data_IF_239253779564
#
_entry.id   IF_239253779564
#
_cell.length_a   1.000
_cell.length_b   1.000
_cell.length_c   1.000
_cell.angle_alpha   90.00
_cell.angle_beta   90.00
_cell.angle_gamma   90.00
#
_symmetry.space_group_name_H-M   'P 1'
#
loop_
_entity.id
_entity.type
_entity.pdbx_description
1 polymer ?
#
# COMPACT_ATOMS: atom_id res chain seq x y z
N UNK A 1 -14.38 -8.40 17.22
CA UNK A 1 -14.15 -7.52 16.19
C UNK A 1 -12.77 -7.35 16.33
N UNK A 2 -11.40 -8.30 15.16
CA UNK A 2 -10.43 -8.30 15.00
C UNK A 2 -10.09 -6.89 14.30
N UNK A 3 -9.22 -5.83 14.24
CA UNK A 3 -9.38 -4.50 14.14
C UNK A 3 -7.87 -5.25 13.01
N UNK A 4 -7.82 -5.07 12.03
CA UNK A 4 -6.76 -5.26 11.20
C UNK A 4 -5.97 -3.50 11.04
N UNK A 5 -4.92 -3.51 11.39
CA UNK A 5 -3.90 -2.02 11.43
C UNK A 5 -2.70 -2.45 10.84
N UNK A 6 -2.78 -1.35 9.78
CA UNK A 6 -1.51 -1.19 9.08
C UNK A 6 -0.48 -0.40 9.32
N UNK A 7 1.04 -0.34 9.82
CA UNK A 7 1.66 0.49 9.76
C UNK A 7 2.97 0.72 8.50
N UNK A 8 2.19 1.84 7.87
CA UNK A 8 3.15 2.58 6.55
C UNK A 8 4.45 3.55 6.74
N UNK A 9 5.12 3.50 6.18
CA UNK A 9 6.32 4.41 6.31
C UNK A 9 6.69 4.53 4.94
N UNK A 10 6.62 5.87 4.36
CA UNK A 10 6.80 6.05 2.38
C UNK A 10 8.16 6.91 2.71
N UNK A 11 8.83 6.85 1.29
CA UNK A 11 10.05 6.96 0.81
C UNK A 11 9.49 7.24 -0.76
N UNK A 12 10.04 8.86 -1.14
CA UNK A 12 9.41 9.31 -2.22
C UNK A 12 7.71 9.73 -2.64
N UNK A 13 7.45 10.20 -3.74
CA UNK A 13 5.95 10.70 -4.17
C UNK A 13 4.81 9.81 -4.20
N UNK A 14 5.20 8.35 -4.47
CA UNK A 14 3.74 7.54 -4.52
C UNK A 14 3.28 7.23 -3.41
N UNK A 15 1.81 7.50 -3.55
CA UNK A 15 1.03 7.15 -2.30
C UNK A 15 0.62 5.08 -2.20
N UNK A 16 0.21 4.22 -1.30
CA UNK A 16 -0.45 3.46 -1.67
C UNK A 16 -2.09 3.97 -1.87
N UNK A 17 -2.04 2.56 -2.56
CA UNK A 17 -3.91 2.76 -3.53
C UNK A 17 -4.61 1.95 -2.79
N UNK A 18 -5.84 2.07 -2.35
CA UNK A 18 -6.46 1.27 -1.17
C UNK A 18 -7.68 0.73 -1.94
N UNK A 19 -8.23 -0.33 -2.15
CA UNK A 19 -9.56 -0.97 -2.29
C UNK A 19 -10.26 -1.66 -1.28
N UNK A 20 -11.35 -1.31 -1.11
CA UNK A 20 -12.28 -1.46 0.10
C UNK A 20 -13.40 -2.54 -0.70
N UNK A 21 -13.40 -3.12 0.58
CA UNK A 21 -14.75 -4.40 0.21
C UNK A 21 -15.90 -4.26 -0.54
N UNK A 22 -15.65 -3.06 -0.65
CA UNK A 22 -17.32 -2.52 -1.43
C UNK A 22 -16.80 -2.60 -2.98
N UNK A 23 -16.00 -2.07 -3.52
CA UNK A 23 -15.09 -2.02 -4.43
C UNK A 23 -14.42 -0.46 -4.59
N UNK A 24 -14.88 0.35 -3.98
CA UNK A 24 -14.14 2.02 -3.84
C UNK A 24 -12.59 1.79 -3.89
N UNK A 25 -12.14 2.58 -4.89
CA UNK A 25 -10.83 3.06 -4.91
C UNK A 25 -10.09 4.31 -4.09
N UNK A 26 -8.95 4.45 -3.51
CA UNK A 26 -8.69 5.54 -3.56
C UNK A 26 -6.74 5.53 -3.15
N UNK A 27 -6.14 6.88 -2.37
CA UNK A 27 -5.28 6.67 -2.50
C UNK A 27 -5.06 6.66 -0.76
N UNK A 28 -4.49 5.92 -0.28
CA UNK A 28 -4.21 5.56 1.33
C UNK A 28 -3.00 6.81 1.40
N UNK A 29 -3.26 7.92 2.77
CA UNK A 29 -2.92 8.98 2.68
C UNK A 29 -1.87 8.10 3.40
N UNK A 30 -0.39 8.22 3.58
CA UNK A 30 0.98 8.28 3.97
C UNK A 30 1.84 9.61 4.19
N UNK A 31 2.41 9.90 5.39
CA UNK A 31 3.29 10.69 5.37
C UNK A 31 4.74 10.26 4.92
N UNK A 32 5.57 10.81 4.12
CA UNK A 32 6.18 10.65 3.20
C UNK A 32 7.77 11.56 3.88
N UNK A 33 8.33 10.78 3.46
CA UNK A 33 10.07 11.33 3.60
C UNK A 33 10.62 11.30 1.54
N UNK A 34 11.78 12.33 1.77
CA UNK A 34 12.51 12.11 0.84
C UNK A 34 13.06 10.91 -0.29
N UNK A 35 13.33 10.44 -1.68
CA UNK A 35 13.47 9.28 -1.57
C UNK A 35 14.62 8.77 -1.31
N UNK A 36 14.92 7.63 -0.84
CA UNK A 36 16.55 6.65 -0.38
C UNK A 36 17.45 7.21 -0.94
N UNK A 37 18.41 7.15 -0.28
CA UNK A 37 19.88 7.24 -0.74
C UNK A 37 20.56 8.76 -1.07
N UNK A 38 19.11 9.85 -0.26
CA UNK A 38 19.46 10.99 0.21
C UNK A 38 20.60 11.63 0.85
N UNK A 39 21.22 12.56 1.48
CA UNK A 39 22.06 13.19 2.74
C UNK A 39 21.48 12.54 4.24
N UNK A 40 22.15 11.98 4.98
CA UNK A 40 21.61 11.51 6.26
C UNK A 40 20.78 12.85 7.32
N UNK A 41 20.15 12.18 7.90
CA UNK A 41 18.98 13.23 9.31
C UNK A 41 17.75 13.03 8.67
N UNK A 42 16.88 12.69 7.57
CA UNK A 42 15.56 12.71 6.85
C UNK A 42 15.11 11.74 7.68
N UNK A 43 13.82 12.70 8.04
CA UNK A 43 12.22 12.27 8.49
C UNK A 43 11.75 10.95 7.85
N UNK A 44 11.45 10.04 8.38
CA UNK A 44 10.16 9.00 7.57
C UNK A 44 9.15 8.73 8.22
N UNK A 45 7.96 9.50 8.73
CA UNK A 45 6.84 9.59 9.28
C UNK A 45 5.87 8.29 9.27
N UNK A 46 6.56 7.27 10.24
CA UNK A 46 5.40 6.30 10.29
C UNK A 46 3.35 6.78 10.55
N UNK A 47 2.92 6.14 9.56
CA UNK A 47 1.34 6.39 9.62
C UNK A 47 0.99 4.76 10.10
N UNK A 48 0.17 4.83 10.92
CA UNK A 48 -1.21 3.78 11.31
C UNK A 48 -2.47 4.23 10.69
N UNK A 49 -2.97 2.60 9.83
CA UNK A 49 -3.97 2.89 9.03
C UNK A 49 -4.94 1.55 9.49
N UNK A 50 -6.27 1.79 10.01
CA UNK A 50 -7.05 0.84 10.00
C UNK A 50 -7.92 0.46 8.48
N UNK A 51 -7.70 -1.18 8.63
CA UNK A 51 -8.34 -2.08 7.73
C UNK A 51 -9.01 -2.97 8.14
N UNK A 52 -9.98 -2.62 7.69
CA UNK A 52 -11.44 -3.72 7.84
C UNK A 52 -11.06 -4.79 6.97
N UNK A 53 -12.06 -6.06 7.27
CA UNK A 53 -11.87 -7.34 6.56
C UNK A 53 -12.18 -7.31 4.61
N UNK A 54 -11.50 -7.38 4.36
CA UNK A 54 -11.65 -7.63 2.86
C UNK A 54 -11.01 -6.20 2.01
N UNK A 55 -10.36 -5.23 2.83
CA UNK A 55 -9.70 -4.81 2.19
C UNK A 55 -8.51 -4.81 1.32
N UNK A 56 -7.85 -3.83 0.63
CA UNK A 56 -6.67 -4.55 -0.10
C UNK A 56 -5.73 -3.52 -0.12
N UNK A 57 -5.01 -2.91 0.25
CA UNK A 57 -3.79 -2.13 0.12
C UNK A 57 -2.63 -2.61 -0.97
N UNK A 58 -2.88 -1.70 -1.51
CA UNK A 58 -1.63 -2.42 -3.10
C UNK A 58 -0.52 -1.00 -2.97
N UNK A 59 1.05 -1.81 -2.80
CA UNK A 59 1.69 -0.84 -2.99
C UNK A 59 2.64 -0.79 -4.41
N UNK A 60 2.46 0.18 -5.00
CA UNK A 60 3.09 0.70 -6.72
C UNK A 60 4.26 1.05 -6.80
N UNK A 61 4.72 0.56 -7.95
CA UNK A 61 5.89 1.46 -8.25
C UNK A 61 6.01 2.27 -9.37
N UNK A 62 6.63 3.13 -9.21
CA UNK A 62 6.86 4.03 -10.74
C UNK A 62 6.63 3.31 -11.55
N UNK A 63 7.64 1.82 -11.93
CA UNK A 63 7.54 1.23 -13.52
C UNK A 63 6.57 0.25 -13.74
N UNK A 64 5.34 0.32 -12.43
CA UNK A 64 4.12 -0.30 -12.80
C UNK A 64 3.04 0.66 -13.57
N UNK A 65 3.33 1.85 -12.84
CA UNK A 65 2.44 3.12 -12.73
C UNK A 65 2.57 4.36 -14.05
N UNK A 66 4.12 4.05 -14.37
CA UNK A 66 4.17 4.75 -15.94
C UNK A 66 3.76 3.99 -17.09
N UNK A 67 2.81 4.62 -17.42
CA UNK A 67 2.91 4.93 -19.33
C UNK A 67 3.23 6.12 -19.84
N UNK A 68 3.50 6.10 -20.95
CA UNK A 68 3.65 7.33 -21.20
C UNK A 68 2.56 7.94 -21.69
N UNK A 69 1.10 7.28 -21.89
CA UNK A 69 -0.15 7.98 -22.00
C UNK A 69 -0.69 8.20 -21.11
N UNK A 70 -0.58 7.98 -19.75
CA UNK A 70 -1.11 8.06 -18.60
C UNK A 70 -0.55 8.77 -17.23
N UNK A 71 -0.86 9.48 -17.01
CA UNK A 71 -0.31 10.48 -15.27
C UNK A 71 -0.45 9.30 -14.66
N UNK A 72 0.63 9.08 -13.80
CA UNK A 72 0.65 8.65 -12.20
C UNK A 72 -0.50 7.84 -11.31
N UNK A 73 -1.18 8.93 -11.01
CA UNK A 73 -2.68 9.07 -10.24
C UNK A 73 -3.44 8.17 -10.74
N UNK A 74 -3.47 8.04 -12.64
CA UNK A 74 -4.52 7.34 -13.11
C UNK A 74 -3.61 5.92 -13.49
N UNK A 75 -2.63 5.45 -13.08
CA UNK A 75 -1.92 4.51 -13.12
C UNK A 75 -2.00 3.98 -12.14
N UNK A 76 -2.12 4.81 -11.08
CA UNK A 76 -2.64 3.94 -9.90
C UNK A 76 -3.80 3.85 -9.34
N UNK A 77 -5.08 4.20 -9.89
CA UNK A 77 -5.90 4.41 -9.74
C UNK A 77 -6.30 2.89 -11.05
N UNK A 78 -5.72 2.62 -11.69
CA UNK A 78 -5.85 1.43 -12.87
C UNK A 78 -5.67 0.24 -11.74
N UNK A 79 -4.22 0.49 -11.37
CA UNK A 79 -3.69 -0.79 -10.27
C UNK A 79 -4.95 -1.17 -9.17
N UNK A 80 -5.35 0.09 -8.68
CA UNK A 80 -6.50 -0.34 -7.63
C UNK A 80 -7.75 -1.04 -7.83
N UNK A 81 -8.51 -0.64 -9.43
CA UNK A 81 -9.95 -1.14 -9.66
C UNK A 81 -9.49 -2.86 -10.16
N UNK A 82 -7.88 -3.06 -10.47
CA UNK A 82 -7.99 -4.10 -11.35
C UNK A 82 -7.31 -5.54 -10.61
N UNK A 83 -6.61 -4.72 -9.40
CA UNK A 83 -6.48 -5.86 -8.29
C UNK A 83 -7.33 -6.93 -8.17
N UNK A 84 -6.79 -8.38 -7.84
CA UNK A 84 -8.06 -9.20 -7.85
C UNK A 84 -8.56 -9.35 -6.12
N UNK A 85 -9.61 -9.96 -5.91
CA UNK A 85 -10.77 -9.13 -5.05
C UNK A 85 -9.83 -10.30 -3.68
N UNK A 86 -9.66 -9.59 -2.26
CA UNK A 86 -9.30 -10.41 -1.52
C UNK A 86 -9.83 -11.81 -1.14
N UNK A 87 -9.25 -12.86 -1.23
CA UNK A 87 -9.74 -14.64 0.09
C UNK A 87 -9.70 -13.87 0.69
N UNK A 88 -10.90 -14.52 1.66
CA UNK A 88 -10.63 -13.90 3.37
C UNK A 88 -9.85 -14.91 3.27
N UNK A 89 -9.74 -14.43 4.63
CA UNK A 89 -7.93 -15.10 5.41
C UNK A 89 -8.81 -16.71 5.58
N UNK A 90 -8.03 -17.32 5.85
CA UNK A 90 -8.10 -18.62 6.29
C UNK A 90 -8.02 -18.65 7.73
N UNK A 91 -9.13 -18.64 8.41
CA UNK A 91 -9.01 -19.19 9.90
C UNK A 91 -7.98 -19.55 10.82
N UNK A 92 -6.74 -19.41 11.25
CA UNK A 92 -5.86 -19.62 11.96
C UNK A 92 -4.28 -19.69 11.37
N UNK A 93 -4.07 -18.67 10.62
CA UNK A 93 -3.18 -18.79 9.98
C UNK A 93 -2.06 -17.44 9.05
N UNK A 94 -1.62 -16.43 10.00
CA UNK A 94 -0.06 -15.74 10.13
C UNK A 94 0.80 -16.70 9.52
N UNK A 95 1.56 -16.43 7.91
CA UNK A 95 2.56 -17.15 7.97
C UNK A 95 3.52 -16.26 8.44
N UNK A 96 4.07 -17.22 9.81
CA UNK A 96 5.62 -16.94 10.38
C UNK A 96 6.82 -17.08 9.46
N UNK A 97 7.39 -16.15 9.24
CA UNK A 97 8.66 -16.17 8.12
C UNK A 97 9.93 -15.99 9.31
N UNK A 98 10.02 -17.67 9.70
CA UNK A 98 10.72 -18.20 10.64
C UNK A 98 11.88 -18.61 9.91
N UNK A 99 12.96 -17.40 9.76
CA UNK A 99 14.45 -18.03 9.65
C UNK A 99 15.07 -18.42 7.72
N UNK A 100 15.77 -17.45 7.81
CA UNK A 100 17.37 -18.06 7.55
C UNK A 100 18.63 -16.91 7.32
N UNK A 101 19.43 -17.09 8.21
CA UNK A 101 20.94 -16.45 8.41
C UNK A 101 21.64 -17.16 6.94
#
# INVERSE_FOLDING_TARGET
MEEGTARLVRAGPLHPVIRHPDGSTGELPVGGGPPLGVPAGQEYPMTEAGLVPGTLPALVTDGLVESAALPVEEGCAGCATRSPRPTPPTPGGWPTNSSRT
#
